data_IF_434183754953
#
_entry.id   IF_434183754953
#
_cell.length_a   1.000
_cell.length_b   1.000
_cell.length_c   1.000
_cell.angle_alpha   90.00
_cell.angle_beta   90.00
_cell.angle_gamma   90.00
#
_symmetry.space_group_name_H-M   'P 1'
#
loop_
_entity.id
_entity.type
_entity.pdbx_description
1 polymer ?
#
# COMPACT_ATOMS: atom_id res chain seq x y z
N UNK A 1 14.08 1.97 16.78
CA UNK A 1 12.97 1.90 17.82
C UNK A 1 13.69 1.73 19.35
N UNK A 2 13.80 2.67 20.47
CA UNK A 2 14.88 2.04 21.65
C UNK A 2 13.40 1.79 22.46
N UNK A 3 13.34 0.57 23.22
CA UNK A 3 12.47 0.34 24.23
C UNK A 3 13.42 0.33 25.70
N UNK A 4 13.39 0.52 26.68
CA UNK A 4 13.64 0.91 27.81
C UNK A 4 12.73 -0.19 29.10
N UNK A 5 13.03 -1.35 29.49
CA UNK A 5 12.46 -2.14 30.11
C UNK A 5 13.03 -2.45 31.78
N UNK A 6 12.54 -2.84 32.48
CA UNK A 6 13.13 -2.77 34.25
C UNK A 6 13.44 -4.34 34.48
N UNK A 7 14.23 -4.75 34.80
CA UNK A 7 14.37 -6.18 34.81
C UNK A 7 15.09 -6.16 36.67
N UNK A 8 13.94 -6.93 37.38
CA UNK A 8 14.59 -7.01 38.74
C UNK A 8 15.13 -8.42 39.00
N UNK A 9 15.80 -8.69 39.34
CA UNK A 9 15.89 -10.43 39.90
C UNK A 9 15.26 -10.68 40.86
N UNK A 10 14.28 -11.78 40.83
CA UNK A 10 13.59 -12.26 41.72
C UNK A 10 13.97 -13.15 42.68
N UNK A 11 14.67 -13.74 42.79
CA UNK A 11 15.33 -14.88 43.34
C UNK A 11 17.15 -14.72 43.67
N UNK A 12 17.60 -14.07 44.45
CA UNK A 12 18.97 -13.81 44.81
C UNK A 12 19.70 -14.76 45.60
N UNK A 13 18.79 -16.05 45.68
CA UNK A 13 19.65 -17.23 45.87
C UNK A 13 20.43 -18.18 44.73
N UNK A 14 19.45 -17.68 43.62
CA UNK A 14 20.03 -18.41 42.24
C UNK A 14 20.53 -17.92 41.27
N UNK A 15 21.62 -18.23 40.64
CA UNK A 15 22.15 -17.94 39.39
C UNK A 15 21.22 -16.48 39.17
N UNK A 16 21.86 -15.22 38.59
CA UNK A 16 21.03 -14.35 37.92
C UNK A 16 20.42 -14.73 36.28
N UNK A 17 19.01 -14.34 36.54
CA UNK A 17 18.74 -14.74 34.93
C UNK A 17 19.05 -14.41 33.97
N UNK A 18 18.63 -15.31 32.86
CA UNK A 18 18.98 -14.68 31.51
C UNK A 18 17.72 -14.42 30.47
N UNK A 19 18.21 -13.36 30.18
CA UNK A 19 16.77 -12.79 29.62
C UNK A 19 17.05 -13.19 27.92
N UNK A 20 16.52 -13.45 27.22
CA UNK A 20 16.42 -13.31 25.59
C UNK A 20 15.04 -13.21 25.04
N UNK A 21 15.06 -11.70 24.23
CA UNK A 21 14.23 -11.74 23.68
C UNK A 21 13.92 -11.97 22.42
N UNK A 22 12.29 -12.33 21.57
CA UNK A 22 12.09 -12.46 20.72
C UNK A 22 11.78 -11.74 19.60
N UNK A 23 11.29 -11.86 18.17
CA UNK A 23 10.89 -11.11 17.45
C UNK A 23 9.41 -10.30 18.08
N UNK A 24 9.34 -9.49 18.07
CA UNK A 24 8.37 -8.67 18.83
C UNK A 24 6.93 -8.00 17.43
N UNK A 25 5.81 -8.79 17.28
CA UNK A 25 4.78 -8.34 15.93
C UNK A 25 4.58 -7.19 16.45
N UNK A 26 4.84 -6.26 15.23
CA UNK A 26 4.34 -4.93 15.95
C UNK A 26 2.72 -4.86 15.04
N UNK A 27 1.82 -3.89 15.68
CA UNK A 27 0.66 -4.01 15.59
C UNK A 27 0.02 -2.41 15.22
N UNK A 28 -0.87 -2.14 14.58
CA UNK A 28 -2.06 -0.61 15.25
C UNK A 28 -2.59 -1.02 16.00
N UNK A 29 -3.64 0.20 16.50
CA UNK A 29 -4.34 0.22 17.59
C UNK A 29 -5.73 -0.57 17.56
N UNK A 30 -5.91 -1.33 15.90
CA UNK A 30 -6.55 -1.83 15.60
C UNK A 30 -6.64 -3.95 15.84
N UNK A 31 -5.36 -3.69 16.78
CA UNK A 31 -4.59 -5.33 16.92
C UNK A 31 -4.09 -5.95 15.48
N UNK A 32 -3.97 -5.07 14.07
CA UNK A 32 -3.79 -5.98 13.18
C UNK A 32 -2.58 -5.71 13.11
N UNK A 33 -1.88 -7.41 12.67
CA UNK A 33 -0.24 -6.80 12.38
C UNK A 33 0.27 -6.21 11.00
N UNK A 34 1.43 -5.46 11.67
CA UNK A 34 1.45 -5.05 9.81
C UNK A 34 3.12 -5.30 9.63
N UNK A 35 3.67 -6.07 11.04
CA UNK A 35 5.14 -6.59 10.52
C UNK A 35 5.98 -7.14 11.50
N UNK A 36 7.50 -6.85 12.15
CA UNK A 36 7.54 -7.36 12.95
C UNK A 36 8.95 -6.54 13.61
N UNK A 37 9.14 -6.38 15.10
CA UNK A 37 10.32 -6.07 15.14
C UNK A 37 11.66 -6.67 15.88
N UNK A 38 12.74 -6.74 15.26
CA UNK A 38 13.76 -7.68 15.61
C UNK A 38 14.72 -6.78 16.76
N UNK A 39 15.32 -7.52 17.78
CA UNK A 39 16.06 -6.59 18.36
C UNK A 39 17.75 -6.80 17.71
N UNK A 40 18.60 -5.35 17.72
CA UNK A 40 19.70 -5.35 16.87
C UNK A 40 20.70 -6.08 17.56
N UNK A 41 20.60 -6.86 18.77
CA UNK A 41 21.31 -7.66 19.67
C UNK A 41 20.32 -8.60 20.36
N UNK A 42 20.81 -9.66 20.06
CA UNK A 42 20.26 -11.26 20.88
C UNK A 42 21.22 -11.28 21.96
N UNK A 43 21.50 -10.22 23.12
CA UNK A 43 22.09 -10.22 24.23
C UNK A 43 21.66 -10.64 25.40
N UNK A 44 21.58 -12.17 25.92
CA UNK A 44 21.22 -12.56 27.10
C UNK A 44 21.99 -11.42 28.18
N UNK A 45 21.24 -10.48 28.89
CA UNK A 45 21.35 -9.97 30.03
C UNK A 45 21.28 -10.37 30.98
N UNK A 46 22.03 -10.48 32.03
CA UNK A 46 21.72 -10.95 33.33
C UNK A 46 21.17 -10.15 34.06
N UNK A 47 19.95 -10.14 35.00
CA UNK A 47 19.48 -9.42 35.68
C UNK A 47 20.59 -9.44 37.23
N UNK A 48 20.75 -8.25 37.65
CA UNK A 48 21.50 -7.80 38.69
C UNK A 48 20.74 -7.93 40.34
N UNK A 49 21.40 -7.61 41.21
CA UNK A 49 20.78 -7.55 42.51
C UNK A 49 19.81 -6.44 42.59
N UNK A 50 20.30 -5.33 41.92
CA UNK A 50 19.13 -4.19 41.87
C UNK A 50 18.50 -3.72 40.53
N UNK A 51 17.37 -3.72 40.30
CA UNK A 51 16.78 -2.85 39.47
C UNK A 51 17.40 -2.57 38.38
N UNK A 52 17.67 -2.98 36.81
CA UNK A 52 18.59 -2.22 36.06
C UNK A 52 17.84 -1.73 34.90
N UNK A 53 17.46 -0.67 34.23
CA UNK A 53 17.46 -0.44 33.12
C UNK A 53 18.27 -0.75 32.09
N UNK A 54 17.46 -1.63 31.35
CA UNK A 54 18.43 -1.98 29.96
C UNK A 54 17.63 -1.19 28.52
N UNK A 55 18.25 -0.36 28.04
CA UNK A 55 17.59 0.06 26.31
C UNK A 55 17.78 -0.96 25.62
N UNK A 56 16.89 -1.68 24.63
CA UNK A 56 17.45 -2.64 23.56
C UNK A 56 16.78 -1.85 22.39
N UNK A 57 17.91 -1.44 21.19
CA UNK A 57 17.37 -1.18 19.92
C UNK A 57 16.20 -1.84 19.21
N UNK A 58 15.07 -1.85 18.67
CA UNK A 58 14.74 -2.90 17.64
C UNK A 58 14.48 -2.31 16.23
N UNK A 59 14.96 -2.89 15.33
CA UNK A 59 14.58 -2.70 13.78
C UNK A 59 13.61 -2.82 13.44
N UNK A 60 12.55 -2.22 13.28
CA UNK A 60 11.32 -2.01 12.38
C UNK A 60 11.50 -2.86 10.88
N UNK A 61 11.16 -4.51 10.64
CA UNK A 61 10.75 -4.87 9.31
C UNK A 61 9.32 -4.46 9.09
N UNK A 62 9.19 -4.04 7.85
CA UNK A 62 7.62 -3.34 7.13
C UNK A 62 7.54 -3.67 5.91
N UNK A 63 6.76 -4.19 5.12
CA UNK A 63 6.54 -4.48 3.87
C UNK A 63 6.12 -3.21 3.48
N UNK A 64 5.77 -3.09 1.89
CA UNK A 64 5.60 -1.77 1.69
C UNK A 64 4.00 -1.50 1.33
N UNK A 65 3.32 -2.74 1.60
CA UNK A 65 1.85 -2.94 1.52
C UNK A 65 1.34 -2.86 3.65
N UNK A 66 2.34 -3.05 4.11
CA UNK A 66 2.49 -2.83 5.95
C UNK A 66 2.47 -0.92 5.64
N UNK A 67 3.46 -0.63 5.27
CA UNK A 67 3.26 1.22 4.82
C UNK A 67 2.19 1.61 4.19
N UNK A 68 1.88 0.93 3.39
CA UNK A 68 0.64 1.57 2.49
C UNK A 68 -0.63 1.65 3.33
N UNK A 69 -0.50 0.34 4.68
CA UNK A 69 -1.91 0.03 5.43
C UNK A 69 -1.73 1.31 6.45
N UNK A 70 -0.14 1.16 7.06
CA UNK A 70 -0.13 2.27 8.21
C UNK A 70 -0.03 3.91 7.26
N UNK A 71 -0.04 4.44 5.96
CA UNK A 71 -0.47 5.48 5.55
C UNK A 71 -1.76 5.76 5.59
N UNK A 72 -2.78 4.41 5.21
CA UNK A 72 -4.02 4.75 5.15
C UNK A 72 -4.55 4.91 6.38
N UNK A 73 -4.17 4.29 7.43
CA UNK A 73 -4.70 4.38 8.77
C UNK A 73 -4.77 5.64 9.27
N UNK A 74 -2.92 6.21 9.07
CA UNK A 74 -2.36 8.10 9.65
C UNK A 74 -3.73 8.36 8.84
N UNK A 75 -3.72 8.54 7.63
CA UNK A 75 -4.68 9.58 6.97
C UNK A 75 -4.19 11.02 7.12
N UNK A 76 -3.09 10.97 6.72
CA UNK A 76 -2.35 12.55 7.11
C UNK A 76 -1.90 13.06 8.57
N UNK A 77 -2.32 12.03 9.70
CA UNK A 77 -2.36 12.06 11.34
C UNK A 77 -0.70 11.89 11.58
N UNK A 78 -0.92 11.42 13.44
CA UNK A 78 0.12 10.78 13.68
C UNK A 78 -0.65 9.17 13.52
N UNK A 79 0.66 8.48 13.85
CA UNK A 79 0.29 6.53 13.99
C UNK A 79 0.60 6.08 15.26
N UNK A 80 0.23 5.54 15.90
CA UNK A 80 0.56 4.38 17.32
C UNK A 80 0.43 3.33 16.75
N UNK A 81 1.90 2.53 17.35
CA UNK A 81 2.37 1.11 17.11
C UNK A 81 2.46 0.90 18.41
N UNK A 82 1.93 -0.32 18.74
CA UNK A 82 2.01 -1.22 19.36
C UNK A 82 3.00 -2.35 18.80
N UNK A 83 4.22 -2.65 20.18
CA UNK A 83 5.07 -3.83 19.75
C UNK A 83 4.89 -5.07 20.64
N UNK A 84 4.14 -6.08 20.61
CA UNK A 84 4.43 -7.16 21.16
C UNK A 84 5.31 -7.58 21.74
N UNK A 85 6.26 -7.86 22.86
CA UNK A 85 7.57 -7.56 23.14
C UNK A 85 7.26 -9.32 23.73
N UNK A 86 8.09 -10.27 23.36
CA UNK A 86 8.09 -11.72 24.03
C UNK A 86 9.41 -12.05 23.91
N UNK A 87 9.41 -12.87 24.86
CA UNK A 87 10.89 -13.49 25.28
C UNK A 87 11.23 -14.74 26.22
N UNK A 88 12.11 -15.31 26.69
CA UNK A 88 12.32 -16.34 27.46
C UNK A 88 13.23 -15.90 28.84
N UNK A 89 13.06 -15.95 29.83
CA UNK A 89 13.85 -16.19 30.85
C UNK A 89 13.94 -17.59 31.56
N UNK A 90 15.61 -17.33 31.87
CA UNK A 90 16.01 -18.99 32.33
C UNK A 90 17.14 -18.83 33.16
N UNK A 91 16.22 -18.86 34.42
CA UNK A 91 17.32 -19.67 35.96
C UNK A 91 17.13 -20.33 36.14
N UNK A 92 18.81 -21.20 36.65
CA UNK A 92 19.05 -22.13 37.10
C UNK A 92 18.37 -23.39 36.66
N UNK A 93 17.90 -23.46 35.56
CA UNK A 93 17.30 -24.45 34.88
C UNK A 93 16.10 -24.47 34.61
N UNK A 94 15.33 -23.57 34.95
CA UNK A 94 13.74 -23.35 34.70
C UNK A 94 13.83 -22.23 33.72
N UNK A 95 12.92 -22.13 32.70
CA UNK A 95 12.68 -21.54 31.73
C UNK A 95 10.95 -20.95 31.52
N UNK A 96 11.26 -19.48 32.08
CA UNK A 96 9.96 -18.78 32.23
C UNK A 96 9.68 -18.11 30.75
N UNK A 97 8.05 -18.02 29.86
CA UNK A 97 7.92 -17.03 28.71
C UNK A 97 7.27 -15.63 29.75
N UNK A 98 7.96 -14.95 29.14
CA UNK A 98 7.68 -13.08 29.70
C UNK A 98 7.01 -12.77 28.22
N UNK A 99 6.20 -11.87 28.23
CA UNK A 99 5.48 -10.97 27.12
C UNK A 99 5.22 -9.80 27.84
N UNK A 100 5.37 -8.56 27.16
CA UNK A 100 5.04 -7.65 27.60
C UNK A 100 3.89 -6.28 26.07
N UNK A 101 3.50 -5.32 26.06
CA UNK A 101 2.68 -4.66 24.81
C UNK A 101 3.43 -3.16 24.97
N UNK A 102 4.32 -2.90 24.28
CA UNK A 102 4.93 -1.68 24.16
C UNK A 102 3.82 -0.73 23.19
N UNK A 103 3.33 0.90 23.34
CA UNK A 103 2.99 1.20 22.41
C UNK A 103 3.67 2.70 22.19
N UNK A 104 4.42 2.81 20.94
CA UNK A 104 4.54 3.99 20.73
C UNK A 104 3.80 5.05 19.76
N UNK A 105 4.16 6.59 19.86
CA UNK A 105 3.38 7.14 19.25
C UNK A 105 4.14 8.04 18.01
N UNK A 106 4.04 7.65 16.79
CA UNK A 106 5.23 8.50 15.85
C UNK A 106 4.27 9.49 15.50
N UNK A 107 5.08 10.91 15.43
CA UNK A 107 4.24 12.22 14.71
C UNK A 107 4.61 12.01 13.56
N UNK A 108 3.71 12.72 12.90
CA UNK A 108 3.83 12.95 11.22
C UNK A 108 5.14 13.55 11.17
N UNK A 109 5.98 14.38 11.46
CA UNK A 109 7.17 14.75 10.97
C UNK A 109 8.25 13.54 10.99
N UNK A 110 8.34 13.25 12.46
CA UNK A 110 9.02 11.72 12.70
C UNK A 110 8.88 10.19 11.82
N UNK A 111 7.53 10.31 11.23
CA UNK A 111 7.02 9.13 10.11
C UNK A 111 7.49 9.63 9.12
N UNK A 112 7.51 11.16 8.72
CA UNK A 112 8.16 11.92 7.35
C UNK A 112 9.51 11.01 7.10
N UNK A 113 10.75 11.84 8.11
CA UNK A 113 11.57 11.07 8.08
C UNK A 113 12.01 9.69 7.74
N UNK A 114 10.73 9.21 8.32
CA UNK A 114 11.62 7.31 8.32
C UNK A 114 10.94 7.05 6.87
N UNK A 115 9.68 7.85 6.21
CA UNK A 115 9.69 7.02 4.97
C UNK A 115 10.93 7.60 4.13
N UNK A 116 11.65 8.60 3.91
CA UNK A 116 12.43 9.21 3.17
C UNK A 116 13.63 8.03 3.24
N UNK A 117 14.27 7.34 4.51
CA UNK A 117 15.21 6.69 5.11
C UNK A 117 14.69 5.40 4.23
N UNK A 118 13.86 4.92 4.54
CA UNK A 118 13.24 3.32 3.81
C UNK A 118 13.27 3.81 2.17
N UNK A 119 13.81 4.85 1.63
CA UNK A 119 13.42 4.98 0.59
C UNK A 119 12.32 5.09 -0.36
N UNK A 120 11.24 5.18 0.43
CA UNK A 120 10.27 5.60 0.67
C UNK A 120 9.72 6.99 -0.25
N UNK A 121 9.75 7.31 -1.41
CA UNK A 121 9.97 8.76 -2.19
C UNK A 121 10.09 8.96 -3.55
N UNK A 122 11.20 8.20 -4.16
CA UNK A 122 11.40 7.99 -5.41
C UNK A 122 11.06 7.52 -6.55
N UNK A 123 9.82 6.59 -5.93
CA UNK A 123 9.44 5.83 -6.94
C UNK A 123 8.03 5.78 -6.01
N UNK A 124 6.59 6.81 -6.58
CA UNK A 124 5.20 6.03 -6.31
C UNK A 124 4.59 4.86 -6.60
N UNK A 125 4.65 4.20 -5.00
CA UNK A 125 4.03 2.76 -5.92
C UNK A 125 2.67 3.19 -5.30
N UNK A 126 1.66 2.92 -6.41
CA UNK A 126 -0.09 3.51 -6.17
C UNK A 126 -0.61 1.26 -6.33
N UNK A 127 -0.78 1.03 -4.95
CA UNK A 127 -1.96 -0.40 -5.18
C UNK A 127 -3.53 0.63 -5.66
N UNK A 128 -3.68 -0.22 -6.55
CA UNK A 128 -4.73 0.12 -6.92
C UNK A 128 -5.74 -1.21 -6.70
N UNK A 129 -6.42 -1.46 -6.09
CA UNK A 129 -7.17 -2.22 -5.47
C UNK A 129 -8.46 -2.78 -6.58
N UNK A 130 -8.40 -3.87 -7.30
CA UNK A 130 -9.22 -4.29 -8.32
C UNK A 130 -9.97 -5.03 -7.58
N UNK A 131 -11.43 -5.18 -7.55
CA UNK A 131 -12.43 -5.94 -6.59
C UNK A 131 -12.36 -7.11 -7.95
N UNK A 132 -11.63 -8.03 -7.71
CA UNK A 132 -11.66 -9.52 -8.26
C UNK A 132 -12.68 -10.53 -6.93
N UNK A 133 -13.41 -9.98 -6.48
CA UNK A 133 -14.27 -10.31 -6.18
C UNK A 133 -14.52 -11.82 -6.72
N UNK A 134 -14.21 -13.15 -5.87
CA UNK A 134 -14.43 -14.52 -6.69
C UNK A 134 -15.89 -14.73 -6.79
N UNK A 135 -16.80 -13.87 -5.88
CA UNK A 135 -17.78 -14.14 -6.11
C UNK A 135 -18.91 -13.71 -6.93
N UNK A 136 -17.93 -12.48 -7.78
CA UNK A 136 -18.88 -11.54 -8.95
C UNK A 136 -18.55 -12.06 -10.32
N UNK A 137 -19.13 -12.45 -11.19
CA UNK A 137 -18.56 -12.66 -12.80
C UNK A 137 -17.45 -11.18 -12.94
N UNK A 138 -15.87 -12.13 -13.81
CA UNK A 138 -15.41 -10.55 -14.31
C UNK A 138 -15.95 -10.61 -15.20
N UNK A 139 -15.40 -8.59 -14.66
CA UNK A 139 -16.19 -8.02 -15.96
C UNK A 139 -15.64 -8.36 -17.26
N UNK A 140 -15.71 -7.38 -18.48
CA UNK A 140 -14.95 -7.46 -20.02
C UNK A 140 -13.82 -6.20 -19.83
N UNK A 141 -14.09 -5.11 -18.56
CA UNK A 141 -13.41 -4.53 -18.25
C UNK A 141 -11.71 -4.97 -17.53
N UNK A 142 -12.26 -5.87 -16.55
CA UNK A 142 -11.28 -6.61 -15.26
C UNK A 142 -10.84 -7.79 -16.31
N UNK A 143 -10.93 -8.18 -17.88
CA UNK A 143 -10.24 -9.14 -18.19
C UNK A 143 -9.65 -8.59 -18.94
N UNK A 144 -10.07 -7.51 -20.04
CA UNK A 144 -8.58 -6.10 -20.61
C UNK A 144 -7.49 -5.82 -20.07
N UNK A 145 -8.28 -5.61 -18.98
CA UNK A 145 -6.85 -4.93 -17.87
C UNK A 145 -5.97 -6.10 -17.58
N UNK A 146 -6.40 -7.09 -17.54
CA UNK A 146 -5.77 -8.35 -16.68
C UNK A 146 -4.49 -8.70 -18.42
N UNK A 147 -5.52 -8.60 -19.21
CA UNK A 147 -4.34 -8.65 -20.80
C UNK A 147 -3.74 -7.46 -20.95
N UNK A 148 -4.11 -5.91 -20.25
CA UNK A 148 -3.07 -4.96 -20.70
C UNK A 148 -1.60 -5.34 -19.85
N UNK A 149 -2.12 -5.77 -18.29
CA UNK A 149 -0.98 -6.16 -17.71
C UNK A 149 -0.53 -7.35 -18.28
N UNK A 150 -0.48 -8.41 -18.79
CA UNK A 150 0.22 -9.11 -19.51
C UNK A 150 1.26 -9.00 -20.43
N UNK A 151 0.47 -7.62 -21.09
CA UNK A 151 1.35 -7.25 -22.38
C UNK A 151 2.62 -6.27 -22.16
N UNK A 152 2.18 -5.48 -21.07
CA UNK A 152 3.11 -4.59 -20.46
C UNK A 152 4.52 -5.84 -20.02
N UNK A 153 4.11 -6.63 -19.44
CA UNK A 153 5.17 -7.56 -18.55
C UNK A 153 6.04 -8.45 -19.77
N UNK A 154 5.53 -8.49 -20.95
CA UNK A 154 5.94 -8.79 -22.59
C UNK A 154 6.52 -8.04 -23.29
N UNK A 155 6.65 -6.86 -22.99
CA UNK A 155 6.85 -5.17 -23.53
C UNK A 155 6.42 -5.19 -24.93
N UNK A 156 5.18 -5.88 -24.88
CA UNK A 156 4.22 -5.68 -25.80
C UNK A 156 3.60 -4.15 -26.11
N UNK A 157 4.13 -3.14 -25.79
CA UNK A 157 3.64 -1.59 -25.25
C UNK A 157 2.17 -0.99 -26.13
N UNK A 158 2.41 -1.74 -27.71
CA UNK A 158 1.27 -0.57 -27.81
C UNK A 158 -0.25 -1.61 -27.81
N UNK A 159 0.20 -3.14 -27.68
CA UNK A 159 -0.86 -3.81 -26.96
C UNK A 159 -1.43 -3.26 -25.95
N UNK A 160 -0.53 -2.77 -25.20
CA UNK A 160 -1.34 -2.67 -23.63
C UNK A 160 -1.88 -1.18 -24.15
N UNK A 161 -1.46 -0.37 -25.34
CA UNK A 161 -2.50 0.80 -25.09
C UNK A 161 -3.82 0.30 -25.99
N UNK A 162 -4.18 -0.55 -26.86
CA UNK A 162 -4.84 -1.07 -27.29
C UNK A 162 -5.87 -2.16 -26.32
N UNK A 163 -5.29 -2.35 -25.24
CA UNK A 163 -6.17 -3.52 -24.45
C UNK A 163 -6.72 -2.43 -23.30
N UNK A 164 -5.61 -1.16 -22.92
CA UNK A 164 -6.32 -0.17 -22.02
C UNK A 164 -7.43 0.35 -23.02
N UNK A 165 -7.31 0.81 -24.24
CA UNK A 165 -9.14 1.36 -24.96
C UNK A 165 -9.95 0.42 -24.43
N UNK A 166 -10.10 -0.82 -24.61
CA UNK A 166 -10.84 -2.21 -24.56
C UNK A 166 -11.30 -2.04 -23.54
N UNK A 167 -10.69 -1.55 -22.37
CA UNK A 167 -11.06 -1.27 -21.12
C UNK A 167 -11.96 -0.44 -20.54
N UNK A 168 -11.52 1.17 -21.21
CA UNK A 168 -12.02 1.97 -20.89
C UNK A 168 -13.64 2.23 -21.53
N UNK A 169 -13.68 1.54 -22.70
CA UNK A 169 -15.04 1.23 -24.20
C UNK A 169 -15.63 0.52 -22.80
N UNK A 170 -15.11 -0.86 -22.51
CA UNK A 170 -16.08 -2.16 -21.86
C UNK A 170 -16.55 -1.48 -20.62
N UNK A 171 -15.42 -0.51 -19.22
CA UNK A 171 -16.33 0.18 -18.65
C UNK A 171 -17.73 1.03 -18.83
N UNK A 172 -17.22 2.03 -19.43
CA UNK A 172 -18.11 2.98 -20.26
C UNK A 172 -19.93 2.14 -20.79
N UNK A 173 -19.49 1.15 -20.81
CA UNK A 173 -20.69 -0.10 -21.42
C UNK A 173 -21.24 -0.70 -20.10
N UNK A 174 -20.35 -1.52 -19.48
CA UNK A 174 -20.66 -1.66 -17.93
C UNK A 174 -21.35 -1.00 -16.80
N UNK A 175 -20.94 0.53 -16.66
CA UNK A 175 -21.64 1.35 -16.17
C UNK A 175 -22.82 2.05 -16.72
N UNK A 176 -23.20 1.87 -17.86
CA UNK A 176 -24.20 2.64 -18.90
C UNK A 176 -24.27 4.35 -18.40
N UNK A 177 -22.96 4.37 -18.95
CA UNK A 177 -22.48 6.37 -18.41
C UNK A 177 -22.51 6.26 -20.12
N UNK A 178 -23.46 6.07 -20.95
CA UNK A 178 -22.99 7.09 -22.68
C UNK A 178 -23.48 8.36 -22.47
N UNK A 179 -24.76 8.12 -22.26
CA UNK A 179 -25.23 9.40 -22.24
C UNK A 179 -24.09 11.13 -20.94
N UNK A 180 -23.75 10.11 -19.87
CA UNK A 180 -23.27 11.34 -19.06
C UNK A 180 -22.10 11.78 -19.88
N UNK A 181 -21.37 10.59 -20.43
CA UNK A 181 -20.62 10.99 -21.12
C UNK A 181 -20.80 11.97 -22.41
N UNK A 182 -21.64 12.19 -23.32
CA UNK A 182 -21.86 12.83 -24.48
C UNK A 182 -22.33 14.31 -23.32
N UNK A 183 -23.00 14.00 -22.29
CA UNK A 183 -23.26 15.30 -21.84
C UNK A 183 -21.95 16.24 -21.22
N UNK A 184 -20.43 15.40 -20.93
CA UNK A 184 -20.16 15.89 -20.15
C UNK A 184 -19.47 16.63 -21.69
N UNK A 185 -18.91 15.68 -22.57
CA UNK A 185 -18.49 16.64 -23.57
C UNK A 185 -18.74 17.59 -24.37
N UNK A 186 -19.73 18.38 -23.84
CA UNK A 186 -20.51 18.95 -24.46
C UNK A 186 -20.62 20.50 -23.38
N UNK A 187 -19.96 20.49 -22.33
CA UNK A 187 -19.45 21.55 -20.99
C UNK A 187 -18.06 21.86 -21.96
N UNK A 188 -18.45 23.35 -22.17
CA UNK A 188 -16.92 23.81 -22.85
C UNK A 188 -16.84 25.53 -22.30
N UNK A 189 -15.89 26.04 -21.73
CA UNK A 189 -15.83 27.65 -21.19
C UNK A 189 -15.99 27.60 -19.99
N UNK A 190 -16.54 28.65 -19.54
CA UNK A 190 -17.16 29.00 -18.21
C UNK A 190 -18.45 27.94 -17.60
N UNK A 191 -19.20 27.10 -18.62
CA UNK A 191 -19.65 25.87 -17.99
C UNK A 191 -18.76 24.72 -17.54
N UNK A 192 -17.26 24.98 -17.85
CA UNK A 192 -16.52 23.88 -16.70
C UNK A 192 -16.33 24.26 -15.61
N UNK A 193 -16.56 25.05 -14.74
CA UNK A 193 -16.65 25.23 -13.56
C UNK A 193 -18.53 24.33 -12.68
N UNK A 194 -19.45 24.17 -13.30
CA UNK A 194 -19.89 23.48 -12.87
C UNK A 194 -20.44 22.23 -13.26
N UNK A 195 -18.71 21.74 -13.79
CA UNK A 195 -18.91 19.95 -13.79
C UNK A 195 -18.95 19.42 -12.82
N UNK A 196 -20.27 18.56 -12.54
CA UNK A 196 -19.94 17.38 -11.29
C UNK A 196 -18.32 16.38 -11.52
N UNK A 197 -18.22 16.22 -10.72
CA UNK A 197 -16.69 14.87 -10.32
C UNK A 197 -17.06 13.92 -10.96
N UNK A 198 -18.08 13.30 -11.26
CA UNK A 198 -18.52 12.49 -12.24
C UNK A 198 -18.29 12.89 -13.70
N UNK A 199 -18.46 14.07 -14.18
CA UNK A 199 -18.49 14.59 -15.41
C UNK A 199 -16.84 14.76 -15.74
N UNK A 200 -16.48 15.40 -14.73
CA UNK A 200 -14.67 15.86 -14.75
C UNK A 200 -14.32 14.20 -14.99
N UNK A 201 -14.43 13.15 -14.28
CA UNK A 201 -14.00 11.79 -14.41
C UNK A 201 -14.21 11.20 -15.86
N UNK A 202 -15.01 11.22 -16.34
CA UNK A 202 -15.63 10.69 -17.67
C UNK A 202 -14.68 11.56 -18.68
N UNK A 203 -14.90 12.68 -18.57
CA UNK A 203 -13.84 13.33 -19.38
C UNK A 203 -12.56 13.21 -19.19
N UNK A 204 -11.81 12.90 -18.62
CA UNK A 204 -10.75 11.79 -18.08
C UNK A 204 -10.27 10.47 -19.04
N UNK A 205 -11.82 9.70 -18.81
CA UNK A 205 -11.74 8.52 -19.37
C UNK A 205 -11.95 8.81 -21.07
N UNK A 206 -12.52 9.65 -21.56
CA UNK A 206 -12.50 9.86 -23.15
C UNK A 206 -11.20 10.30 -23.31
N UNK A 207 -10.45 11.35 -22.55
CA UNK A 207 -9.10 11.64 -22.81
C UNK A 207 -8.42 10.81 -23.38
N UNK A 208 -8.35 9.83 -22.10
CA UNK A 208 -7.30 8.41 -22.27
C UNK A 208 -7.99 7.75 -23.19
N UNK A 209 -9.13 7.78 -23.61
CA UNK A 209 -9.43 7.10 -24.69
C UNK A 209 -8.94 7.69 -26.31
N UNK A 210 -9.18 8.82 -26.12
CA UNK A 210 -8.55 8.93 -27.15
C UNK A 210 -7.00 9.04 -27.71
N UNK A 211 -6.20 9.67 -26.51
CA UNK A 211 -4.60 9.33 -26.40
C UNK A 211 -4.41 7.30 -27.05
N UNK A 212 -5.34 6.65 -26.76
CA UNK A 212 -5.41 5.36 -27.04
C UNK A 212 -5.63 5.22 -28.64
N UNK A 213 -6.04 5.79 -29.31
CA UNK A 213 -7.17 6.19 -30.59
C UNK A 213 -5.52 5.99 -32.08
N UNK A 214 -4.68 5.38 -32.02
CA UNK A 214 -3.58 5.74 -32.75
C UNK A 214 -4.18 5.66 -34.21
N UNK A 215 -3.92 6.27 -35.11
CA UNK A 215 -4.44 6.01 -36.52
C UNK A 215 -3.84 4.90 -37.50
N UNK A 216 -4.20 4.01 -37.74
CA UNK A 216 -3.44 2.87 -38.12
C UNK A 216 -3.35 3.12 -39.98
N UNK A 217 -2.96 4.51 -40.26
CA UNK A 217 -2.61 5.07 -41.12
C UNK A 217 -1.07 4.67 -42.24
N UNK A 218 -1.24 3.81 -42.73
CA UNK A 218 0.20 3.58 -43.27
C UNK A 218 0.75 4.96 -43.52
N UNK A 219 0.37 5.83 -44.05
CA UNK A 219 0.60 7.50 -44.74
C UNK A 219 1.25 8.66 -43.50
N UNK A 220 2.10 8.41 -42.85
CA UNK A 220 2.86 9.80 -42.84
C UNK A 220 2.72 10.18 -41.52
N UNK A 221 2.24 9.54 -40.23
CA UNK A 221 2.19 9.55 -38.98
C UNK A 221 3.65 10.02 -38.32
N UNK A 222 4.53 10.72 -37.98
CA UNK A 222 5.97 10.41 -37.16
C UNK A 222 5.82 10.27 -35.73
N UNK A 223 4.79 10.40 -35.51
CA UNK A 223 4.45 10.28 -33.84
C UNK A 223 5.58 8.87 -33.61
N UNK A 224 6.12 8.50 -32.31
CA UNK A 224 6.79 7.72 -31.66
C UNK A 224 6.13 6.63 -31.57
N UNK A 225 5.90 5.42 -32.03
CA UNK A 225 5.36 4.35 -30.88
C UNK A 225 5.37 4.64 -29.58
N UNK A 226 4.30 4.08 -28.67
CA UNK A 226 4.23 3.84 -27.36
C UNK A 226 5.85 3.01 -26.71
N UNK A 227 6.22 3.99 -25.97
CA UNK A 227 7.21 3.42 -25.27
C UNK A 227 6.21 2.56 -23.67
N UNK A 228 7.19 2.24 -22.60
CA UNK A 228 7.08 1.38 -21.88
C UNK A 228 6.11 2.69 -20.79
N UNK A 229 7.35 3.83 -20.89
CA UNK A 229 6.28 4.99 -19.86
C UNK A 229 5.21 5.30 -20.05
N UNK A 230 5.22 5.28 -21.77
CA UNK A 230 3.55 5.48 -21.85
C UNK A 230 2.39 4.42 -21.86
N UNK A 231 2.86 3.46 -21.71
CA UNK A 231 2.44 2.26 -21.30
C UNK A 231 1.66 2.11 -20.07
N UNK A 232 2.52 2.03 -19.22
CA UNK A 232 2.68 2.21 -17.79
C UNK A 232 1.15 3.01 -17.28
N UNK A 233 1.99 4.78 -17.76
CA UNK A 233 0.77 5.52 -17.57
C UNK A 233 -0.21 5.62 -17.86
N UNK A 234 -0.88 4.86 -19.22
CA UNK A 234 -2.33 4.66 -19.27
C UNK A 234 -2.84 3.33 -18.96
N UNK A 235 -2.17 2.29 -18.56
CA UNK A 235 -2.65 1.38 -17.53
C UNK A 235 -2.65 1.57 -16.04
N UNK A 236 -1.97 2.80 -15.59
CA UNK A 236 -2.44 3.28 -14.24
C UNK A 236 -3.51 3.67 -14.57
N UNK A 237 -4.23 4.86 -15.71
CA UNK A 237 -5.31 5.66 -15.54
C UNK A 237 -6.37 4.72 -15.40
N UNK A 238 -6.10 3.84 -16.78
CA UNK A 238 -7.19 3.12 -16.78
C UNK A 238 -7.74 1.79 -15.59
N UNK A 239 -6.10 1.45 -15.12
CA UNK A 239 -6.93 0.64 -13.32
C UNK A 239 -7.78 1.37 -12.46
N UNK A 240 -7.06 2.72 -12.28
CA UNK A 240 -7.78 3.65 -11.58
C UNK A 240 -9.47 3.93 -11.86
N UNK A 241 -9.21 4.13 -13.24
CA UNK A 241 -10.64 4.43 -13.70
C UNK A 241 -11.86 3.18 -13.42
N UNK A 242 -11.04 2.35 -13.73
CA UNK A 242 -11.80 0.89 -13.07
C UNK A 242 -11.98 0.47 -11.93
N UNK A 243 -11.38 1.04 -10.77
CA UNK A 243 -11.49 0.38 -9.29
C UNK A 243 -12.26 1.80 -9.38
N UNK A 244 -12.02 2.94 -9.33
CA UNK A 244 -13.38 4.06 -8.60
C UNK A 244 -14.78 4.01 -9.50
N UNK A 245 -14.86 3.34 -10.97
CA UNK A 245 -16.21 3.47 -11.24
C UNK A 245 -16.38 1.78 -10.37
N UNK A 246 -16.03 0.93 -10.40
CA UNK A 246 -16.32 -0.51 -9.46
C UNK A 246 -17.22 -0.12 -8.35
N UNK A 247 -15.92 1.11 -7.62
CA UNK A 247 -16.28 1.17 -6.34
C UNK A 247 -17.95 1.84 -5.81
N UNK A 248 -18.02 2.51 -7.38
CA UNK A 248 -19.18 3.88 -6.97
C UNK A 248 -20.25 2.51 -7.58
N UNK A 249 -20.18 1.52 -8.22
CA UNK A 249 -21.15 0.46 -8.59
C UNK A 249 -21.37 -0.75 -7.77
N UNK A 250 -20.79 -0.68 -6.22
CA UNK A 250 -20.69 -1.52 -5.82
C UNK A 250 -21.41 -1.83 -4.08
N UNK A 251 -22.05 -2.46 -3.74
CA UNK A 251 -23.38 -3.87 -3.89
C UNK A 251 -24.72 -3.37 -3.96
N UNK A 252 -25.78 -3.85 -4.51
CA UNK A 252 -26.87 -3.64 -3.26
C UNK A 252 -26.54 -5.27 -2.54
#
# INVERSE_FOLDING_TARGET
MSVNFSVKNWDLDKPAPQVELAHAPIKTNGNRLVGFAVPETVIPFTAGRYAQSIGTLFQLVLSNSAIEELERIRNGGDIALTLGLRGLVTCAGDAQRIHDDVTCRINQSEWLKFLDVCGYGPTLLFEIPLPLDAAVPVTNAQKELSRARQHLLQGHYQEVVAACRLVLESLTEQLQEGEELESAKKLRGDDRNAMTTLQRELMIRQAAINYAHVAHHPNGSTDPLFDRSNAIMLLGIAASLVANGLRRSGPV
#
